data_IF_799908816987
#
_entry.id   IF_799908816987
#
_cell.length_a   1.000
_cell.length_b   1.000
_cell.length_c   1.000
_cell.angle_alpha   90.00
_cell.angle_beta   90.00
_cell.angle_gamma   90.00
#
_symmetry.space_group_name_H-M   'P 1'
#
loop_
_entity.id
_entity.type
_entity.pdbx_description
1 polymer ?
#
# COMPACT_ATOMS: atom_id res chain seq x y z
N UNK A 1 -38.94 -29.12 -32.58
CA UNK A 1 -40.00 -28.28 -32.56
C UNK A 1 -39.26 -27.14 -33.47
N UNK A 2 -39.15 -26.88 -34.38
CA UNK A 2 -38.82 -25.59 -35.57
C UNK A 2 -40.07 -24.26 -35.25
N UNK A 3 -38.82 -23.46 -34.73
CA UNK A 3 -39.66 -22.03 -35.22
C UNK A 3 -38.55 -21.05 -35.93
N UNK A 4 -39.24 -21.28 -36.83
CA UNK A 4 -38.86 -19.85 -38.15
C UNK A 4 -39.66 -18.98 -38.02
N UNK A 5 -39.09 -17.85 -37.31
CA UNK A 5 -40.11 -16.76 -36.97
C UNK A 5 -39.62 -15.30 -38.13
N UNK A 6 -40.83 -15.65 -39.07
CA UNK A 6 -40.76 -14.88 -40.10
C UNK A 6 -39.97 -13.49 -40.67
N UNK A 7 -38.51 -13.54 -40.84
CA UNK A 7 -38.06 -12.77 -40.90
C UNK A 7 -38.23 -11.69 -42.21
N UNK A 8 -39.25 -10.93 -42.09
CA UNK A 8 -39.73 -9.98 -43.32
C UNK A 8 -38.77 -8.87 -43.82
N UNK A 9 -38.44 -8.68 -44.83
CA UNK A 9 -37.87 -7.17 -45.08
C UNK A 9 -38.29 -6.12 -44.90
N UNK A 10 -37.41 -5.18 -44.08
CA UNK A 10 -38.42 -3.90 -43.94
C UNK A 10 -38.33 -2.84 -45.01
N UNK A 11 -37.84 -3.76 -46.08
CA UNK A 11 -37.19 -2.53 -46.95
C UNK A 11 -38.83 -2.86 -48.30
N UNK A 12 -40.01 -3.68 -47.94
CA UNK A 12 -41.39 -3.21 -48.39
C UNK A 12 -41.97 -2.51 -47.98
N UNK A 13 -41.78 -1.55 -46.97
CA UNK A 13 -42.84 -0.42 -46.09
C UNK A 13 -42.32 0.62 -46.86
N UNK A 14 -41.33 1.07 -47.32
CA UNK A 14 -41.01 2.12 -47.63
C UNK A 14 -41.74 2.52 -49.38
N UNK A 15 -41.90 1.66 -50.03
CA UNK A 15 -42.50 1.83 -51.41
C UNK A 15 -43.73 2.44 -51.65
N UNK A 16 -44.70 2.67 -50.18
CA UNK A 16 -45.90 2.31 -50.40
C UNK A 16 -46.06 4.35 -50.33
N UNK A 17 -45.42 4.99 -50.09
CA UNK A 17 -44.79 6.16 -49.23
C UNK A 17 -44.81 7.52 -50.56
N UNK A 18 -44.87 6.39 -52.15
CA UNK A 18 -44.27 6.84 -53.30
C UNK A 18 -45.49 7.71 -54.33
N UNK A 19 -46.33 7.69 -54.10
CA UNK A 19 -47.66 8.12 -55.01
C UNK A 19 -48.67 9.68 -54.51
N UNK A 20 -48.04 10.58 -53.00
CA UNK A 20 -48.86 11.41 -53.44
C UNK A 20 -47.54 12.78 -53.13
N UNK A 21 -47.36 13.85 -53.93
CA UNK A 21 -46.35 14.72 -54.17
C UNK A 21 -45.86 15.98 -53.24
N UNK A 22 -45.73 15.28 -52.31
CA UNK A 22 -44.85 16.40 -51.03
C UNK A 22 -43.74 15.83 -50.24
N UNK A 23 -42.63 16.23 -51.28
CA UNK A 23 -41.36 15.63 -50.51
C UNK A 23 -41.54 15.74 -49.28
N UNK A 24 -40.48 14.59 -48.51
CA UNK A 24 -40.75 14.26 -47.55
C UNK A 24 -39.30 14.91 -47.46
N UNK A 25 -39.28 15.97 -46.78
CA UNK A 25 -38.05 16.87 -45.87
C UNK A 25 -37.92 15.82 -45.36
N UNK A 26 -36.50 14.83 -45.66
CA UNK A 26 -35.45 14.09 -45.22
C UNK A 26 -34.68 14.74 -43.89
N UNK A 27 -34.96 15.27 -43.27
CA UNK A 27 -33.98 15.65 -42.08
C UNK A 27 -32.60 14.68 -42.13
N UNK A 28 -31.72 14.78 -42.25
CA UNK A 28 -30.40 14.28 -42.18
C UNK A 28 -30.58 13.72 -40.95
N UNK A 29 -30.66 12.32 -40.74
CA UNK A 29 -30.66 11.14 -39.73
C UNK A 29 -29.06 11.17 -39.60
N UNK A 30 -28.82 12.26 -38.83
CA UNK A 30 -27.91 12.35 -38.30
C UNK A 30 -27.24 10.97 -37.25
N UNK A 31 -26.27 10.51 -37.75
CA UNK A 31 -26.03 8.85 -36.98
C UNK A 31 -25.36 9.69 -35.90
N UNK A 32 -25.88 9.47 -34.85
CA UNK A 32 -24.98 9.93 -33.61
C UNK A 32 -24.10 9.02 -33.03
N UNK A 33 -22.90 9.12 -32.57
CA UNK A 33 -21.91 7.79 -32.84
C UNK A 33 -22.25 7.73 -30.87
N UNK A 34 -23.24 6.58 -30.50
CA UNK A 34 -23.58 6.37 -29.63
C UNK A 34 -23.47 4.97 -28.88
N UNK A 35 -23.04 4.95 -27.63
CA UNK A 35 -22.21 3.42 -26.76
C UNK A 35 -23.24 2.43 -26.61
N UNK A 36 -24.02 2.44 -27.92
CA UNK A 36 -25.00 1.35 -27.61
C UNK A 36 -24.79 -0.59 -27.69
N UNK A 37 -23.38 -0.17 -28.29
CA UNK A 37 -22.92 -1.82 -28.02
C UNK A 37 -21.45 -2.15 -27.39
N UNK A 38 -21.61 -2.90 -26.70
CA UNK A 38 -20.13 -3.44 -26.04
C UNK A 38 -18.87 -3.92 -26.62
N UNK A 39 -19.28 -3.70 -27.71
CA UNK A 39 -17.67 -3.59 -28.99
C UNK A 39 -17.78 -2.32 -29.05
N UNK A 40 -18.01 -0.90 -29.05
CA UNK A 40 -17.92 0.00 -28.66
C UNK A 40 -17.36 0.49 -27.68
N UNK A 41 -17.81 0.00 -26.41
CA UNK A 41 -17.52 0.75 -24.98
C UNK A 41 -15.84 -0.11 -24.83
N UNK A 42 -15.90 -1.62 -25.37
CA UNK A 42 -14.58 -2.03 -25.15
C UNK A 42 -13.48 -1.19 -25.92
N UNK A 43 -13.41 -0.73 -27.84
CA UNK A 43 -12.77 -0.04 -27.93
C UNK A 43 -12.09 1.45 -27.65
N UNK A 44 -13.28 2.21 -26.81
CA UNK A 44 -12.91 3.25 -26.32
C UNK A 44 -12.45 3.28 -24.66
N UNK A 45 -12.45 2.18 -23.89
CA UNK A 45 -11.88 1.81 -22.66
C UNK A 45 -10.72 0.66 -22.85
N UNK A 46 -9.96 0.90 -24.17
CA UNK A 46 -9.07 0.02 -24.85
C UNK A 46 -7.28 0.84 -24.24
N UNK A 47 -7.13 -0.19 -23.10
CA UNK A 47 -5.62 0.20 -22.63
C UNK A 47 -4.11 -0.45 -23.55
N UNK A 48 -3.31 0.37 -23.95
CA UNK A 48 -2.18 -0.28 -24.79
C UNK A 48 -1.36 -1.04 -23.86
N UNK A 49 -0.61 -2.07 -23.95
CA UNK A 49 0.25 -2.97 -23.39
C UNK A 49 1.29 -2.35 -23.08
N UNK A 50 2.35 -2.68 -22.38
CA UNK A 50 3.53 -2.16 -22.51
C UNK A 50 4.21 -2.37 -23.70
N UNK A 51 5.74 -1.20 -23.92
CA UNK A 51 6.00 -1.15 -25.13
C UNK A 51 7.04 -2.21 -25.64
N UNK A 52 7.84 -2.75 -24.04
CA UNK A 52 8.13 -4.17 -23.87
C UNK A 52 7.65 -5.42 -24.52
N UNK A 53 6.65 -5.39 -24.48
CA UNK A 53 5.88 -6.32 -25.59
C UNK A 53 5.20 -5.85 -26.93
N UNK A 54 5.47 -4.44 -27.33
CA UNK A 54 5.07 -4.69 -28.91
C UNK A 54 6.68 -5.08 -29.56
N UNK A 55 6.18 -5.83 -30.98
CA UNK A 55 7.66 -6.32 -31.80
C UNK A 55 8.44 -4.96 -31.68
N UNK A 56 9.55 -5.21 -32.05
CA UNK A 56 10.17 -4.41 -32.31
C UNK A 56 10.41 -4.43 -33.99
N UNK A 57 9.94 -3.16 -34.31
CA UNK A 57 10.25 -2.65 -35.89
C UNK A 57 11.39 -2.51 -36.77
N UNK A 58 12.28 -2.77 -35.37
CA UNK A 58 13.55 -2.79 -36.35
C UNK A 58 14.49 -3.74 -36.84
N UNK A 59 13.68 -5.13 -36.47
CA UNK A 59 14.44 -6.28 -36.32
C UNK A 59 13.37 -6.56 -37.96
N UNK A 60 14.28 -7.61 -39.11
CA UNK A 60 13.95 -8.29 -40.32
C UNK A 60 13.11 -9.46 -39.39
N UNK A 61 11.88 -9.66 -40.11
CA UNK A 61 10.46 -10.50 -39.56
C UNK A 61 11.03 -11.64 -40.64
N UNK A 62 10.64 -12.84 -40.05
CA UNK A 62 10.29 -12.93 -38.73
C UNK A 62 12.36 -12.94 -37.73
N UNK A 63 11.20 -12.41 -36.38
CA UNK A 63 12.49 -12.26 -35.43
C UNK A 63 12.76 -13.73 -34.77
N UNK A 64 13.97 -13.99 -34.52
CA UNK A 64 14.20 -15.11 -33.89
C UNK A 64 14.05 -15.13 -32.32
N UNK A 65 13.46 -16.16 -31.55
CA UNK A 65 12.73 -16.08 -30.23
C UNK A 65 13.77 -15.64 -29.37
N UNK A 66 13.53 -14.88 -28.26
CA UNK A 66 14.51 -13.92 -27.17
C UNK A 66 14.27 -13.58 -26.38
N UNK A 67 14.91 -13.79 -24.83
CA UNK A 67 13.94 -13.16 -23.33
C UNK A 67 14.72 -12.17 -23.29
N UNK A 68 13.38 -11.63 -22.72
CA UNK A 68 13.48 -10.29 -22.44
C UNK A 68 13.52 -9.99 -21.18
N UNK A 69 14.60 -8.69 -20.25
CA UNK A 69 14.07 -8.29 -18.93
C UNK A 69 13.27 -7.42 -18.57
N UNK A 70 11.86 -7.85 -17.91
CA UNK A 70 10.87 -6.68 -17.72
C UNK A 70 10.46 -6.76 -16.46
N UNK A 71 11.07 -5.93 -16.06
CA UNK A 71 10.95 -5.74 -14.25
C UNK A 71 9.67 -5.14 -13.76
N UNK A 72 8.65 -4.78 -13.73
CA UNK A 72 7.38 -4.80 -13.31
C UNK A 72 7.55 -3.71 -12.75
N UNK A 73 6.84 -2.48 -13.27
CA UNK A 73 6.55 -1.24 -11.66
C UNK A 73 5.60 -1.15 -10.71
N UNK A 74 5.84 -2.49 -10.38
CA UNK A 74 4.96 -2.68 -9.20
C UNK A 74 5.61 -3.35 -8.13
N UNK A 75 4.32 -3.00 -6.79
CA UNK A 75 5.08 -3.96 -5.33
C UNK A 75 5.33 -5.21 -5.97
N UNK A 76 6.56 -5.93 -5.42
CA UNK A 76 6.78 -7.17 -5.45
C UNK A 76 6.24 -8.09 -4.09
N UNK A 77 5.42 -9.45 -4.32
CA UNK A 77 5.05 -9.99 -3.61
C UNK A 77 6.10 -10.36 -2.85
N UNK A 78 5.17 -10.90 -1.27
CA UNK A 78 5.87 -11.49 -0.29
C UNK A 78 6.62 -12.77 -1.00
N UNK A 79 6.16 -13.39 -1.78
CA UNK A 79 6.48 -14.54 -2.39
C UNK A 79 8.02 -14.57 -2.63
N UNK A 80 8.33 -13.06 -3.23
CA UNK A 80 9.78 -12.85 -3.77
C UNK A 80 10.57 -12.49 -2.63
N UNK A 81 11.17 -13.29 -2.07
CA UNK A 81 12.07 -13.40 -0.97
C UNK A 81 13.22 -12.63 -0.88
N UNK A 82 13.62 -11.89 -0.44
CA UNK A 82 14.60 -10.76 -0.62
C UNK A 82 16.03 -12.12 -0.67
N UNK A 83 17.52 -11.92 -0.95
CA UNK A 83 18.47 -12.60 -0.60
C UNK A 83 18.47 -12.88 0.92
N UNK A 84 18.79 -11.78 1.91
CA UNK A 84 19.01 -11.80 3.11
C UNK A 84 18.03 -13.05 3.79
N UNK A 85 16.93 -13.59 3.30
CA UNK A 85 16.17 -14.02 4.16
C UNK A 85 16.27 -15.57 3.44
N UNK A 86 16.52 -16.07 2.46
CA UNK A 86 17.00 -17.14 2.33
C UNK A 86 18.33 -17.67 3.03
N UNK A 87 17.27 -18.81 3.01
CA UNK A 87 18.99 -20.09 3.50
C UNK A 87 19.80 -20.24 3.08
N UNK A 88 21.34 -20.68 3.50
CA UNK A 88 22.67 -20.65 3.03
C UNK A 88 22.53 -21.47 1.45
N UNK A 89 21.94 -23.21 1.85
CA UNK A 89 22.10 -23.98 1.43
C UNK A 89 20.90 -23.98 0.20
N UNK A 90 20.03 -23.01 -0.28
CA UNK A 90 19.08 -22.18 -1.14
C UNK A 90 19.89 -22.40 -2.28
N UNK A 91 20.27 -22.57 -3.62
CA UNK A 91 20.98 -22.61 -4.91
C UNK A 91 20.83 -21.53 -5.80
N UNK A 92 19.59 -20.84 -4.73
CA UNK A 92 18.88 -19.53 -5.85
C UNK A 92 19.69 -18.66 -5.29
N UNK A 93 20.37 -18.27 -3.94
CA UNK A 93 21.29 -17.34 -3.97
C UNK A 93 22.67 -17.12 -4.55
N UNK A 94 22.60 -18.37 -5.24
CA UNK A 94 24.21 -18.20 -5.86
C UNK A 94 23.83 -17.25 -7.41
N UNK A 95 22.12 -17.45 -7.69
CA UNK A 95 21.45 -16.48 -9.30
C UNK A 95 21.63 -15.24 -8.43
N UNK A 96 20.73 -15.39 -7.04
CA UNK A 96 20.59 -13.61 -7.03
C UNK A 96 21.92 -12.87 -6.57
N UNK A 97 23.09 -13.53 -6.24
CA UNK A 97 24.53 -13.32 -6.15
C UNK A 97 25.11 -12.60 -7.90
N UNK A 98 24.75 -13.39 -8.24
CA UNK A 98 25.67 -13.00 -9.82
C UNK A 98 24.26 -12.10 -10.84
N UNK A 99 23.01 -12.11 -10.50
CA UNK A 99 22.29 -10.71 -10.84
C UNK A 99 22.80 -9.40 -10.40
N UNK A 100 22.91 -9.44 -9.60
CA UNK A 100 23.63 -7.81 -8.27
C UNK A 100 24.91 -8.06 -9.01
N UNK A 101 25.79 -8.39 -9.38
CA UNK A 101 26.78 -7.93 -9.79
C UNK A 101 27.12 -7.95 -11.06
N UNK A 102 25.82 -7.72 -12.22
CA UNK A 102 25.98 -7.82 -13.56
C UNK A 102 24.92 -6.19 -13.64
N UNK A 103 24.16 -5.69 -12.55
CA UNK A 103 23.66 -4.63 -12.74
C UNK A 103 24.66 -3.61 -12.28
N UNK A 104 25.98 -3.57 -11.47
CA UNK A 104 26.82 -3.19 -10.96
C UNK A 104 27.50 -1.78 -12.11
N UNK A 105 27.50 -2.29 -13.22
CA UNK A 105 28.37 -2.01 -14.46
C UNK A 105 27.33 -0.72 -15.14
N UNK A 106 26.23 -0.41 -14.77
CA UNK A 106 25.24 0.50 -15.89
C UNK A 106 24.89 1.46 -14.67
N UNK A 107 25.64 1.61 -13.45
CA UNK A 107 24.94 2.86 -12.61
C UNK A 107 26.26 4.13 -13.08
N UNK A 108 25.54 4.99 -14.34
CA UNK A 108 25.81 6.40 -14.29
C UNK A 108 25.12 6.90 -14.73
N UNK A 109 24.51 7.70 -14.18
CA UNK A 109 23.54 8.42 -14.94
C UNK A 109 22.05 8.30 -14.94
N UNK A 110 21.54 7.14 -13.65
CA UNK A 110 20.11 7.43 -13.57
C UNK A 110 20.17 8.87 -12.03
N UNK A 111 18.60 9.83 -12.35
CA UNK A 111 19.17 10.48 -11.44
C UNK A 111 18.93 9.70 -9.63
N UNK A 112 19.85 10.36 -9.19
CA UNK A 112 20.10 9.86 -7.71
C UNK A 112 18.78 9.97 -7.35
N UNK A 113 17.25 8.75 -7.44
CA UNK A 113 16.03 9.16 -6.12
C UNK A 113 16.79 9.37 -5.28
N UNK A 114 16.63 10.65 -5.05
CA UNK A 114 16.57 10.97 -3.36
C UNK A 114 15.61 10.35 -2.58
N UNK A 115 16.23 8.89 -1.93
CA UNK A 115 15.18 7.69 -1.22
C UNK A 115 14.10 8.60 -0.55
N UNK A 116 12.56 8.38 -1.00
CA UNK A 116 12.05 9.05 -0.48
C UNK A 116 11.94 9.35 1.41
N UNK A 117 12.12 10.64 1.65
CA UNK A 117 11.71 11.27 3.22
C UNK A 117 11.76 10.04 4.17
N UNK A 118 13.31 9.14 4.59
CA UNK A 118 13.00 8.31 5.39
C UNK A 118 12.18 8.30 6.03
N UNK A 119 11.46 7.50 6.23
CA UNK A 119 10.23 7.56 7.86
C UNK A 119 10.99 7.43 9.17
N UNK A 120 10.91 8.55 9.81
CA UNK A 120 11.88 9.05 10.36
C UNK A 120 11.40 8.11 12.24
N UNK A 121 11.57 6.76 12.12
CA UNK A 121 11.32 6.26 13.20
C UNK A 121 12.28 6.33 14.55
N UNK A 122 11.50 6.57 15.83
CA UNK A 122 12.65 6.12 16.88
C UNK A 122 13.35 5.38 16.95
N UNK A 123 14.43 4.84 16.14
CA UNK A 123 14.90 3.50 16.27
C UNK A 123 15.86 3.32 17.77
N UNK A 124 16.03 2.33 17.68
CA UNK A 124 17.15 2.26 19.28
C UNK A 124 18.06 3.08 18.49
N UNK A 125 18.69 3.60 19.46
CA UNK A 125 19.99 4.49 18.99
C UNK A 125 20.91 3.61 18.38
N UNK A 126 21.08 4.04 17.47
CA UNK A 126 22.62 2.75 16.65
C UNK A 126 23.52 2.91 17.56
N UNK A 127 23.71 3.51 18.58
CA UNK A 127 24.70 2.67 19.85
C UNK A 127 23.68 2.64 20.93
N UNK A 128 23.35 1.27 21.43
CA UNK A 128 22.80 1.42 22.85
C UNK A 128 23.49 1.13 23.48
N UNK A 129 23.38 2.35 25.05
CA UNK A 129 24.34 2.51 26.17
C UNK A 129 24.05 1.57 26.85
N UNK A 130 24.64 0.90 28.07
CA UNK A 130 24.11 -0.16 28.77
C UNK A 130 25.36 0.62 30.23
N UNK A 131 25.48 1.84 30.61
CA UNK A 131 25.82 2.22 31.71
C UNK A 131 25.68 2.13 33.20
N UNK A 132 24.23 1.75 33.16
CA UNK A 132 23.77 1.81 34.62
C UNK A 132 24.05 0.41 35.53
N UNK A 133 24.20 -0.01 36.61
CA UNK A 133 24.30 -0.80 37.59
C UNK A 133 23.03 -1.56 38.07
N UNK A 134 23.72 -2.26 38.73
CA UNK A 134 22.30 -2.91 39.50
C UNK A 134 21.72 -2.02 40.85
N UNK A 135 22.53 -1.51 41.00
CA UNK A 135 22.17 -0.88 42.22
C UNK A 135 21.44 0.34 41.79
N UNK A 136 21.90 1.43 40.72
CA UNK A 136 21.17 2.31 40.10
C UNK A 136 19.56 2.04 39.87
N UNK A 137 19.42 0.79 39.48
CA UNK A 137 18.48 0.01 38.80
C UNK A 137 17.19 -0.20 39.90
N UNK A 138 17.93 -0.44 41.42
CA UNK A 138 17.15 -0.92 42.45
C UNK A 138 16.76 0.52 43.08
N UNK A 139 17.80 1.18 42.96
CA UNK A 139 17.29 3.03 43.48
C UNK A 139 15.90 3.59 42.58
N UNK A 140 16.09 3.43 41.40
CA UNK A 140 15.23 3.51 40.39
C UNK A 140 13.57 2.67 40.64
N UNK A 141 13.87 2.10 41.26
CA UNK A 141 12.72 1.20 41.70
C UNK A 141 12.21 1.27 42.69
N UNK A 142 12.80 2.02 44.10
CA UNK A 142 12.30 2.60 45.61
C UNK A 142 11.71 3.88 44.84
N UNK A 143 12.84 5.12 44.25
CA UNK A 143 12.33 5.93 43.85
C UNK A 143 10.61 6.28 43.15
N UNK A 144 10.55 5.25 42.71
CA UNK A 144 9.21 5.05 41.86
C UNK A 144 8.31 4.30 42.81
N UNK A 145 8.31 3.66 43.64
CA UNK A 145 7.34 3.27 44.53
C UNK A 145 7.23 4.10 45.84
N UNK A 146 7.75 5.19 45.75
CA UNK A 146 7.68 6.26 46.82
C UNK A 146 6.64 6.94 46.70
N UNK A 147 7.36 7.68 45.44
CA UNK A 147 6.41 9.12 44.89
C UNK A 147 6.35 8.95 43.29
N UNK A 148 5.21 8.14 42.72
CA UNK A 148 5.02 7.85 41.46
C UNK A 148 5.25 9.28 40.63
N UNK A 149 4.59 10.41 41.74
CA UNK A 149 4.17 11.82 40.71
C UNK A 149 5.33 12.56 40.75
N UNK A 150 6.40 12.57 41.38
CA UNK A 150 7.31 13.38 41.11
C UNK A 150 8.46 12.49 40.82
N UNK A 151 8.50 11.43 40.81
CA UNK A 151 9.27 10.33 40.46
C UNK A 151 8.84 10.36 39.26
N UNK A 152 8.58 10.33 37.85
CA UNK A 152 8.17 10.80 36.52
C UNK A 152 9.32 9.77 36.00
N UNK A 153 8.57 8.76 35.07
CA UNK A 153 9.46 8.44 33.83
C UNK A 153 10.22 9.25 33.27
N UNK A 154 9.95 10.47 32.92
CA UNK A 154 10.56 11.51 32.20
C UNK A 154 11.71 11.97 33.17
N UNK A 155 11.41 12.32 34.54
CA UNK A 155 12.89 12.51 35.55
C UNK A 155 13.74 11.62 35.88
N UNK A 156 13.48 10.53 35.71
CA UNK A 156 14.14 9.05 36.32
C UNK A 156 14.84 8.93 34.93
N UNK A 157 14.77 9.12 33.89
CA UNK A 157 15.09 9.10 32.15
C UNK A 157 16.24 10.16 32.16
N UNK A 158 15.99 11.36 32.94
CA UNK A 158 16.81 12.38 32.68
C UNK A 158 18.01 12.14 33.76
N UNK A 159 17.65 11.95 35.08
CA UNK A 159 18.61 11.60 36.66
C UNK A 159 19.66 10.55 35.92
N UNK A 160 19.17 9.33 35.45
CA UNK A 160 19.61 8.40 35.11
C UNK A 160 20.59 8.23 33.81
N UNK A 161 20.64 9.32 33.28
CA UNK A 161 20.63 9.61 31.66
C UNK A 161 20.54 8.03 30.70
N UNK A 162 18.69 7.99 30.72
CA UNK A 162 18.28 6.58 30.16
C UNK A 162 17.10 6.93 29.49
N UNK A 163 16.58 5.56 28.77
CA UNK A 163 15.87 5.95 28.11
C UNK A 163 14.32 5.97 29.10
N UNK A 164 13.56 6.50 28.30
CA UNK A 164 12.21 6.46 28.75
C UNK A 164 11.16 5.08 29.16
N UNK A 165 11.45 4.49 28.03
CA UNK A 165 11.32 2.94 27.59
C UNK A 165 11.57 2.04 28.85
N UNK A 166 12.98 1.83 28.73
CA UNK A 166 13.71 1.39 29.92
C UNK A 166 13.27 1.67 31.27
N UNK A 167 13.55 2.83 31.70
CA UNK A 167 12.52 3.74 33.02
C UNK A 167 11.14 2.25 33.22
N UNK A 168 10.40 2.60 32.44
CA UNK A 168 9.21 1.87 32.36
C UNK A 168 9.24 0.07 32.50
N UNK A 169 10.07 -0.52 31.84
CA UNK A 169 10.27 -1.67 32.12
C UNK A 169 11.45 -1.89 32.96
N UNK A 170 12.21 -1.15 33.92
CA UNK A 170 12.75 -1.29 34.80
C UNK A 170 11.95 -1.39 36.30
N UNK A 171 11.48 -0.09 36.70
CA UNK A 171 10.27 0.29 37.14
C UNK A 171 9.28 0.73 36.64
N UNK A 172 8.37 -0.34 37.19
CA UNK A 172 6.63 -0.14 36.63
C UNK A 172 6.17 0.82 38.02
N UNK A 173 5.35 1.67 37.40
CA UNK A 173 4.42 2.17 38.68
C UNK A 173 3.86 1.52 39.47
N UNK A 174 3.14 1.90 40.38
CA UNK A 174 2.79 1.05 41.99
C UNK A 174 0.96 1.41 41.38
N UNK A 175 0.36 -0.33 41.70
CA UNK A 175 -0.85 -0.37 41.18
C UNK A 175 -1.57 0.63 41.33
N UNK A 176 -2.00 1.40 42.22
CA UNK A 176 -2.97 2.44 42.61
C UNK A 176 -2.39 3.71 41.95
N UNK A 177 -1.24 3.95 41.75
CA UNK A 177 -1.15 5.10 40.59
C UNK A 177 -1.30 4.35 39.14
N UNK A 178 -1.51 3.10 38.60
CA UNK A 178 -1.94 2.55 37.39
C UNK A 178 -3.31 2.97 37.27
N UNK A 179 -4.48 2.64 38.77
CA UNK A 179 -5.66 2.46 38.60
C UNK A 179 -5.73 3.92 38.54
N UNK A 180 -5.23 4.77 39.07
CA UNK A 180 -5.81 6.10 39.14
C UNK A 180 -5.28 7.40 37.64
N UNK A 181 -4.57 6.27 37.07
CA UNK A 181 -4.05 6.98 35.76
C UNK A 181 -4.91 6.88 34.56
N UNK A 182 -5.23 5.12 34.61
CA UNK A 182 -6.72 4.73 33.88
C UNK A 182 -8.06 5.00 34.40
N UNK A 183 -8.18 5.64 35.68
CA UNK A 183 -9.47 6.63 35.94
C UNK A 183 -9.33 7.79 35.38
N UNK A 184 -8.50 8.54 35.02
CA UNK A 184 -8.17 9.96 34.50
C UNK A 184 -8.63 9.69 33.20
N UNK A 185 -7.74 8.51 32.42
CA UNK A 185 -8.22 8.48 31.06
C UNK A 185 -9.68 8.05 30.68
N UNK A 186 -10.23 7.07 31.23
CA UNK A 186 -11.79 6.96 31.14
C UNK A 186 -12.68 8.21 31.69
N UNK A 187 -12.35 9.18 32.25
CA UNK A 187 -12.71 10.61 32.50
C UNK A 187 -12.60 11.62 31.47
N UNK A 188 -11.70 11.16 30.04
CA UNK A 188 -11.18 12.29 29.35
C UNK A 188 -11.67 11.45 28.36
N UNK A 189 -12.19 10.03 27.85
CA UNK A 189 -12.86 9.62 26.71
C UNK A 189 -14.27 10.00 27.45
N UNK A 190 -14.82 9.52 28.26
CA UNK A 190 -15.89 10.08 28.53
C UNK A 190 -16.85 11.46 28.06
N UNK A 191 -15.79 12.22 28.06
CA UNK A 191 -15.74 13.72 27.51
C UNK A 191 -15.79 14.03 26.21
N UNK A 192 -15.43 12.62 25.19
CA UNK A 192 -15.91 12.71 23.96
C UNK A 192 -16.76 12.72 23.30
N UNK A 193 -17.39 13.83 22.02
CA UNK A 193 -18.77 13.39 21.62
C UNK A 193 -18.67 12.38 20.61
N UNK A 194 -19.21 11.90 20.54
CA UNK A 194 -19.78 10.59 19.52
C UNK A 194 -18.68 10.38 17.89
N UNK A 195 -18.55 11.76 17.10
CA UNK A 195 -17.90 11.90 16.21
C UNK A 195 -16.31 11.56 16.31
N UNK A 196 -16.05 11.73 17.70
CA UNK A 196 -14.76 11.48 18.05
C UNK A 196 -14.34 10.31 18.60
N UNK A 197 -15.53 9.73 19.23
CA UNK A 197 -15.53 8.45 19.75
C UNK A 197 -15.21 7.51 18.79
N UNK A 198 -16.08 7.27 17.75
CA UNK A 198 -16.29 6.45 16.41
C UNK A 198 -14.70 7.10 15.71
N UNK A 199 -14.49 8.15 15.23
CA UNK A 199 -12.91 7.97 14.92
C UNK A 199 -12.02 7.68 15.68
N UNK A 200 -11.65 7.57 16.88
CA UNK A 200 -10.68 6.58 17.71
C UNK A 200 -10.98 5.18 17.74
N UNK A 201 -12.28 4.44 17.86
CA UNK A 201 -12.48 3.21 16.98
C UNK A 201 -12.27 3.13 15.66
N UNK A 202 -12.28 3.72 14.79
CA UNK A 202 -11.81 3.34 12.86
C UNK A 202 -10.47 3.12 13.45
N UNK A 203 -9.85 4.21 13.87
CA UNK A 203 -8.50 4.35 14.17
C UNK A 203 -8.05 3.30 14.76
N UNK A 204 -8.23 2.39 15.64
CA UNK A 204 -8.10 1.05 16.27
C UNK A 204 -8.22 -0.03 15.36
N UNK A 205 -9.42 -0.04 15.02
CA UNK A 205 -9.35 -1.25 13.62
C UNK A 205 -8.65 -0.85 12.99
N UNK A 206 -8.16 0.21 12.36
CA UNK A 206 -7.18 0.13 11.19
C UNK A 206 -6.13 -0.01 11.24
N UNK A 207 -5.75 0.08 12.69
CA UNK A 207 -4.04 -0.83 13.15
C UNK A 207 -4.42 -2.20 13.45
N UNK A 208 -5.52 -2.55 14.37
CA UNK A 208 -5.77 -4.37 14.07
C UNK A 208 -5.78 -4.62 12.41
N UNK A 209 -6.40 -4.17 11.36
CA UNK A 209 -6.41 -4.48 10.16
C UNK A 209 -5.08 -4.76 9.35
N UNK A 210 -4.67 -3.46 9.41
CA UNK A 210 -2.54 -3.44 9.43
C UNK A 210 -2.14 -4.79 9.88
N UNK A 211 -1.84 -5.10 11.14
CA UNK A 211 -1.11 -5.98 11.48
C UNK A 211 -1.82 -7.80 11.12
N UNK A 212 -2.55 -7.73 10.55
CA UNK A 212 -3.51 -8.42 10.11
C UNK A 212 -3.14 -8.94 8.29
N UNK A 213 -2.64 -7.73 7.76
CA UNK A 213 -2.63 -7.52 6.27
C UNK A 213 -3.80 -7.44 5.49
N UNK A 214 -4.90 -6.93 6.16
CA UNK A 214 -6.19 -6.44 5.67
C UNK A 214 -6.06 -5.23 5.05
N UNK A 215 -5.52 -4.76 5.70
CA UNK A 215 -5.00 -3.02 4.89
C UNK A 215 -3.06 -2.46 4.70
#
# INVERSE_FOLDING_TARGET
>A
MEFRSAARPASSLLAAAARHGQQPRLTPLTTTRGHKTTARTKRALKIAPHDSFLPDRSATFPAADSIICNPPASEASPEHTPFLFLPSSDPRRAAAARMRKTTTTTTTTGPTRSGGTAMRYPRRADDPRYHLSAEQVQEMRSLRAEDPLTWSVAALARRFDCSQVFVQIAAPAPAEHKAWLAEQQEKREARWGNKKTAAREDRKRRAELMYRGEL
#
